data_IF_345624910371
#
_entry.id   IF_345624910371
#
_cell.length_a   1.000
_cell.length_b   1.000
_cell.length_c   1.000
_cell.angle_alpha   90.00
_cell.angle_beta   90.00
_cell.angle_gamma   90.00
#
_symmetry.space_group_name_H-M   'P 1'
#
loop_
_entity.id
_entity.type
_entity.pdbx_description
1 polymer ?
#
# COMPACT_ATOMS: atom_id res chain seq x y z
N UNK A 1 -11.04 13.53 -3.04
CA UNK A 1 -11.71 12.44 -2.37
C UNK A 1 -10.56 11.26 -2.69
N UNK A 2 -9.81 11.39 -3.44
CA UNK A 2 -8.97 9.82 -3.59
C UNK A 2 -7.90 9.48 -2.44
N UNK A 3 -6.81 10.53 -2.62
CA UNK A 3 -6.16 10.67 -1.26
C UNK A 3 -6.80 10.48 0.03
N UNK A 4 -8.20 10.83 0.27
CA UNK A 4 -8.99 10.33 1.43
C UNK A 4 -8.74 8.86 1.80
N UNK A 5 -9.47 8.49 0.38
CA UNK A 5 -9.78 7.33 0.41
C UNK A 5 -8.27 6.34 0.60
N UNK A 6 -7.51 6.88 -0.31
CA UNK A 6 -5.71 5.96 0.29
C UNK A 6 -5.52 6.21 1.61
N UNK A 7 -5.52 6.63 1.89
CA UNK A 7 -5.10 7.13 3.84
C UNK A 7 -6.31 6.08 4.72
N UNK A 8 -7.82 6.25 3.81
CA UNK A 8 -8.16 4.60 4.72
C UNK A 8 -7.97 3.61 4.42
N UNK A 9 -7.49 3.12 3.29
CA UNK A 9 -6.77 1.47 2.99
C UNK A 9 -5.58 1.70 3.41
N UNK A 10 -4.62 2.95 3.75
CA UNK A 10 -3.30 2.35 4.27
C UNK A 10 -3.95 2.47 5.51
N UNK A 11 -4.76 3.05 6.12
CA UNK A 11 -5.29 2.44 7.82
C UNK A 11 -5.43 1.57 8.09
N UNK A 12 -6.60 0.94 7.21
CA UNK A 12 -7.33 -0.82 7.49
C UNK A 12 -6.12 -1.53 6.83
N UNK A 13 -5.07 -1.39 6.35
CA UNK A 13 -3.76 -2.11 6.05
C UNK A 13 -3.02 -2.52 6.93
N UNK A 14 -2.32 -1.27 8.02
CA UNK A 14 -1.89 -0.99 9.74
C UNK A 14 -2.36 -1.80 10.32
N UNK A 15 -3.92 -1.16 10.55
CA UNK A 15 -4.71 -2.01 11.70
C UNK A 15 -4.34 -3.58 11.44
N UNK A 16 -5.06 -3.89 10.33
CA UNK A 16 -5.19 -5.92 9.75
C UNK A 16 -3.57 -5.97 10.28
N UNK A 17 -2.40 -5.60 9.84
CA UNK A 17 -1.17 -5.94 10.78
C UNK A 17 -1.26 -5.95 11.52
N UNK A 18 -1.57 -4.89 12.38
CA UNK A 18 -1.15 -5.12 13.99
C UNK A 18 -2.24 -6.50 14.27
N UNK A 19 -3.19 -7.19 13.90
CA UNK A 19 -4.15 -8.01 14.22
C UNK A 19 -3.28 -9.46 13.82
N UNK A 20 -2.17 -8.65 13.15
CA UNK A 20 -1.88 -10.68 12.63
C UNK A 20 -0.65 -11.24 13.36
N UNK A 21 -0.91 -11.82 14.06
CA UNK A 21 0.33 -12.24 15.04
C UNK A 21 1.70 -12.91 14.27
N UNK A 22 1.66 -13.49 13.04
CA UNK A 22 2.59 -13.15 12.21
C UNK A 22 2.97 -12.81 11.40
N UNK A 23 2.99 -11.58 10.99
CA UNK A 23 4.01 -10.99 9.72
C UNK A 23 5.48 -10.71 10.18
N UNK A 24 5.77 -11.42 9.35
CA UNK A 24 7.38 -11.46 9.35
C UNK A 24 7.99 -9.90 9.18
N UNK A 25 9.03 -10.10 10.04
CA UNK A 25 10.05 -8.22 10.34
C UNK A 25 10.29 -7.84 9.00
N UNK A 26 10.57 -8.81 7.94
CA UNK A 26 10.85 -8.54 6.42
C UNK A 26 9.76 -7.75 6.08
N UNK A 27 8.27 -8.57 6.13
CA UNK A 27 6.95 -7.71 5.15
C UNK A 27 6.61 -5.88 6.03
N UNK A 28 6.96 -6.39 7.35
CA UNK A 28 6.41 -5.32 8.27
C UNK A 28 7.25 -4.47 7.69
N UNK A 29 8.43 -4.32 7.60
CA UNK A 29 9.40 -3.00 7.14
C UNK A 29 8.91 -2.98 5.42
N UNK A 30 8.47 -3.64 4.91
CA UNK A 30 8.04 -3.71 3.50
C UNK A 30 7.19 -2.24 3.37
N UNK A 31 6.26 -2.61 4.67
CA UNK A 31 4.37 -2.67 4.53
C UNK A 31 5.20 -0.72 5.10
N UNK A 32 5.93 -0.76 6.17
CA UNK A 32 6.14 0.52 6.82
C UNK A 32 7.18 1.64 5.43
N UNK A 33 7.56 1.25 4.67
CA UNK A 33 8.17 1.59 3.65
C UNK A 33 7.53 2.47 2.68
N UNK A 34 6.73 1.33 2.32
CA UNK A 34 5.62 1.72 1.59
C UNK A 34 4.58 3.03 2.06
N UNK A 35 4.10 3.09 3.41
CA UNK A 35 3.27 3.66 3.94
C UNK A 35 4.05 4.93 3.89
N UNK A 36 4.76 4.97 4.08
CA UNK A 36 6.05 6.50 4.17
C UNK A 36 6.17 6.72 2.80
N UNK A 37 6.52 6.15 2.02
CA UNK A 37 6.75 6.38 0.29
C UNK A 37 4.97 7.18 -0.22
N UNK A 38 4.15 6.57 0.20
CA UNK A 38 3.24 6.83 -0.19
C UNK A 38 2.57 8.38 0.67
N UNK A 39 3.08 8.34 2.19
CA UNK A 39 2.57 9.48 2.90
C UNK A 39 3.58 10.63 2.15
N UNK A 40 4.84 10.37 1.66
CA UNK A 40 5.79 11.37 1.59
C UNK A 40 4.98 12.02 -0.21
N UNK A 41 4.27 11.31 -1.33
CA UNK A 41 3.68 11.37 -2.30
C UNK A 41 2.39 12.28 -2.16
N UNK A 42 1.65 12.05 -1.40
CA UNK A 42 0.36 12.40 -0.93
C UNK A 42 0.41 13.69 -0.23
N UNK A 43 1.45 14.26 0.67
CA UNK A 43 2.31 15.61 1.00
C UNK A 43 2.71 16.27 -0.08
N UNK A 44 3.43 15.79 -1.06
CA UNK A 44 3.94 16.57 -2.00
C UNK A 44 2.95 16.90 -3.09
N UNK A 45 2.04 18.21 -3.12
CA UNK A 45 1.05 18.16 -3.80
C UNK A 45 1.15 18.50 -5.79
N UNK A 46 2.95 17.55 -6.04
CA UNK A 46 2.72 17.40 -7.59
C UNK A 46 2.86 16.23 -7.52
N UNK A 47 1.81 15.60 -8.95
CA UNK A 47 1.47 14.02 -8.90
C UNK A 47 2.70 14.26 -9.67
N UNK A 48 4.06 13.66 -9.44
CA UNK A 48 4.66 12.37 -10.15
C UNK A 48 4.24 11.15 -10.85
N UNK A 49 3.96 11.18 -11.77
CA UNK A 49 3.42 9.91 -12.47
C UNK A 49 4.14 8.30 -12.43
N UNK A 50 5.97 8.78 -12.28
CA UNK A 50 6.77 7.70 -12.05
C UNK A 50 6.31 6.84 -10.97
N UNK A 51 6.36 8.15 -10.23
CA UNK A 51 6.50 7.62 -8.40
C UNK A 51 5.05 6.78 -7.85
N UNK A 52 3.99 7.29 -8.52
CA UNK A 52 3.00 6.77 -8.30
C UNK A 52 2.32 5.20 -9.05
N UNK A 53 3.38 5.31 -9.98
CA UNK A 53 3.66 3.80 -11.19
C UNK A 53 4.57 3.39 -9.81
N UNK A 54 5.56 3.62 -9.75
CA UNK A 54 6.25 2.52 -9.07
C UNK A 54 5.97 1.97 -7.68
N UNK A 55 4.73 3.07 -6.78
CA UNK A 55 4.18 2.67 -5.17
C UNK A 55 3.07 1.37 -5.62
N UNK A 56 2.57 2.10 -7.01
CA UNK A 56 1.50 0.36 -7.52
C UNK A 56 1.89 -0.88 -7.96
N UNK A 57 3.30 -0.91 -8.20
CA UNK A 57 4.06 -1.79 -9.08
C UNK A 57 4.31 -2.60 -7.43
N UNK A 58 5.12 -1.97 -6.34
CA UNK A 58 5.08 -2.34 -4.84
C UNK A 58 4.36 -2.80 -4.28
N UNK A 59 3.18 -2.05 -4.50
CA UNK A 59 1.77 -2.87 -3.60
C UNK A 59 1.01 -3.94 -3.85
N UNK A 60 1.29 -4.12 -5.30
CA UNK A 60 1.17 -5.22 -6.49
C UNK A 60 1.70 -6.38 -5.90
N UNK A 61 3.02 -6.33 -5.66
CA UNK A 61 4.30 -7.17 -5.72
C UNK A 61 3.66 -7.95 -4.23
N UNK A 62 3.42 -6.89 -3.34
CA UNK A 62 3.26 -7.04 -1.85
C UNK A 62 1.91 -8.40 -1.64
N UNK A 63 1.05 -7.68 -2.57
CA UNK A 63 -0.42 -8.22 -2.00
C UNK A 63 0.33 -9.68 -3.19
N UNK A 64 0.80 -9.85 -3.87
CA UNK A 64 1.08 -11.17 -4.54
C UNK A 64 1.50 -12.16 -3.68
N UNK A 65 2.42 -11.76 -2.65
CA UNK A 65 2.67 -12.39 -1.59
C UNK A 65 2.47 -12.72 -0.56
N UNK A 66 1.33 -11.65 -0.23
CA UNK A 66 0.51 -12.04 1.12
C UNK A 66 -1.14 -13.14 0.63
N UNK A 67 -1.01 -13.00 -0.84
CA UNK A 67 -2.05 -13.87 -1.13
C UNK A 67 -1.84 -15.41 -0.54
N UNK A 68 -0.45 -15.53 -0.56
CA UNK A 68 0.08 -17.18 0.06
C UNK A 68 0.00 -17.15 1.61
N UNK A 69 0.35 -16.18 2.69
CA UNK A 69 0.72 -15.95 3.92
C UNK A 69 -0.43 -15.38 4.68
N UNK A 70 -1.06 -14.17 3.86
CA UNK A 70 -1.99 -13.14 4.42
C UNK A 70 -3.43 -12.87 3.84
N UNK A 71 -3.77 -13.77 3.70
CA UNK A 71 -5.27 -13.40 2.42
C UNK A 71 -5.89 -12.71 2.83
N UNK A 72 -6.29 -12.50 4.00
CA UNK A 72 -7.25 -11.41 4.82
C UNK A 72 -6.50 -10.03 4.29
N UNK A 73 -5.47 -9.77 3.92
CA UNK A 73 -4.79 -8.25 3.90
C UNK A 73 -4.55 -8.13 2.46
N UNK A 74 -4.60 -9.61 1.77
CA UNK A 74 -4.35 -9.01 0.06
C UNK A 74 -5.51 -8.25 -0.58
N UNK A 75 -6.39 -8.10 -0.14
CA UNK A 75 -7.68 -7.02 -1.14
C UNK A 75 -7.13 -5.95 -0.85
N UNK A 76 -6.76 -5.71 0.16
CA UNK A 76 -6.23 -4.06 1.08
C UNK A 76 -5.22 -3.86 -0.01
N UNK A 77 -4.42 -4.43 0.13
CA UNK A 77 -3.05 -4.22 -0.74
C UNK A 77 -3.27 -4.25 -2.34
N UNK A 78 -3.76 -4.62 -2.99
CA UNK A 78 -4.36 -5.08 -4.19
C UNK A 78 -5.62 -3.39 -4.45
N UNK A 79 -6.60 -3.15 -3.66
CA UNK A 79 -6.72 -2.30 -3.98
C UNK A 79 -6.54 -1.04 -3.62
N UNK A 80 -5.10 -0.85 -2.69
CA UNK A 80 -4.00 -0.15 -3.26
C UNK A 80 -3.24 0.58 -4.09
N UNK A 81 -2.84 -0.69 -4.90
CA UNK A 81 -1.91 -0.67 -5.82
C UNK A 81 -3.01 -0.44 -6.84
N UNK A 82 -4.45 -0.58 -7.27
CA UNK A 82 -5.22 0.06 -8.00
C UNK A 82 -5.36 1.56 -8.02
N UNK A 83 -5.32 2.28 -6.87
CA UNK A 83 -5.95 3.46 -6.73
C UNK A 83 -4.33 4.09 -6.98
N UNK A 84 -3.50 3.57 -6.63
CA UNK A 84 -2.04 4.39 -7.02
C UNK A 84 -1.70 4.41 -8.38
N UNK A 85 -2.04 2.84 -9.04
CA UNK A 85 -2.09 2.96 -10.54
C UNK A 85 -2.91 3.89 -11.22
N UNK A 86 -4.43 4.33 -11.11
CA UNK A 86 -5.43 5.36 -11.26
C UNK A 86 -4.74 7.13 -11.05
N UNK A 87 -3.86 6.72 -9.94
CA UNK A 87 -3.35 8.25 -9.78
C UNK A 87 -2.19 8.52 -10.85
N UNK A 88 -1.59 7.80 -11.23
CA UNK A 88 -0.03 7.98 -12.31
C UNK A 88 -0.39 7.73 -13.57
N UNK A 89 -1.85 7.11 -13.81
CA UNK A 89 -1.99 7.04 -15.04
C UNK A 89 -2.58 8.27 -15.61
#
# INVERSE_FOLDING_TARGET
>A
MEKEKLKSLLKQLHEGLLNTEHVDDDVKSLLLNLNNDIHEVLNNDVPDDPIYSALSERSQALSARFAAQHPKLEPVLRELGGMLEKMGV
#
